data_IF_809819999151
#
_entry.id   IF_809819999151
#
_cell.length_a   1.000
_cell.length_b   1.000
_cell.length_c   1.000
_cell.angle_alpha   90.00
_cell.angle_beta   90.00
_cell.angle_gamma   90.00
#
_symmetry.space_group_name_H-M   'P 1'
#
loop_
_entity.id
_entity.type
_entity.pdbx_description
1 polymer ?
#
# COMPACT_ATOMS: atom_id res chain seq x y z
N UNK A 1 8.11 -15.97 39.68
CA UNK A 1 8.09 -16.00 38.18
C UNK A 1 7.86 -14.53 38.09
N UNK A 2 7.97 -13.60 37.45
CA UNK A 2 6.89 -12.62 37.10
C UNK A 2 7.19 -12.55 36.06
N UNK A 3 5.97 -12.37 35.27
CA UNK A 3 5.65 -12.15 33.61
C UNK A 3 6.17 -11.14 33.23
N UNK A 4 6.99 -10.50 32.18
CA UNK A 4 7.79 -10.03 31.42
C UNK A 4 6.22 -9.17 30.17
N UNK A 5 5.24 -8.81 30.55
CA UNK A 5 4.62 -7.83 29.71
C UNK A 5 5.73 -6.99 28.81
N UNK A 6 5.92 -7.86 27.99
CA UNK A 6 6.37 -6.80 26.84
C UNK A 6 5.29 -5.99 26.33
N UNK A 7 5.27 -4.42 26.85
CA UNK A 7 4.74 -3.52 26.10
C UNK A 7 4.80 -3.51 24.76
N UNK A 8 4.48 -3.80 23.35
CA UNK A 8 5.07 -3.09 22.56
C UNK A 8 4.73 -1.43 21.83
N UNK A 9 6.01 -0.82 22.19
CA UNK A 9 5.76 0.63 21.71
C UNK A 9 5.41 0.88 20.56
N UNK A 10 4.02 0.52 20.42
CA UNK A 10 3.63 1.61 19.03
C UNK A 10 4.25 2.62 18.65
N UNK A 11 4.92 2.75 17.67
CA UNK A 11 5.98 4.02 17.46
C UNK A 11 4.72 5.72 17.32
N UNK A 12 5.14 6.73 17.81
CA UNK A 12 4.29 7.76 17.83
C UNK A 12 4.19 8.60 16.63
N UNK A 13 5.07 8.48 15.39
CA UNK A 13 5.19 8.69 14.07
C UNK A 13 4.52 8.09 13.21
N UNK A 14 3.32 7.27 12.95
CA UNK A 14 2.97 5.83 12.68
C UNK A 14 2.20 7.30 11.00
N UNK A 15 1.48 7.91 11.40
CA UNK A 15 1.21 8.96 10.10
C UNK A 15 2.14 9.30 8.68
N UNK A 16 3.09 9.99 9.65
CA UNK A 16 4.12 10.20 8.43
C UNK A 16 4.64 8.70 7.40
N UNK A 17 4.94 7.74 8.68
CA UNK A 17 5.63 6.60 7.94
C UNK A 17 4.27 5.85 6.64
N UNK A 18 3.12 5.96 6.86
CA UNK A 18 1.98 6.03 6.37
C UNK A 18 2.19 6.70 4.90
N UNK A 19 1.86 7.83 5.28
CA UNK A 19 2.01 9.05 3.74
C UNK A 19 3.70 8.45 3.34
N UNK A 20 4.66 8.15 3.92
CA UNK A 20 5.92 7.78 2.63
C UNK A 20 5.56 6.42 2.21
N UNK A 21 4.95 5.34 2.58
CA UNK A 21 4.21 4.13 2.23
C UNK A 21 3.80 4.60 0.52
N UNK A 22 3.18 5.16 0.45
CA UNK A 22 1.91 5.45 -0.63
C UNK A 22 2.97 6.48 -1.69
N UNK A 23 3.76 7.08 -1.46
CA UNK A 23 4.82 7.96 -1.74
C UNK A 23 5.90 7.11 -2.64
N UNK A 24 6.35 6.02 -1.49
CA UNK A 24 6.91 5.33 -2.02
C UNK A 24 6.62 4.26 -3.89
N UNK A 25 5.64 3.84 -3.38
CA UNK A 25 4.78 3.28 -4.28
C UNK A 25 4.58 4.27 -6.00
N UNK A 26 4.30 5.12 -5.86
CA UNK A 26 4.10 6.00 -6.73
C UNK A 26 5.22 6.27 -7.37
N UNK A 27 7.26 6.70 -6.65
CA UNK A 27 8.01 7.17 -7.17
C UNK A 27 8.61 5.86 -7.60
N UNK A 28 8.55 4.32 -7.11
CA UNK A 28 8.56 3.05 -7.57
C UNK A 28 8.34 2.98 -9.12
N UNK A 29 6.98 3.32 -9.27
CA UNK A 29 6.15 2.88 -10.87
C UNK A 29 7.10 3.79 -11.28
N UNK A 30 7.42 5.09 -11.71
CA UNK A 30 7.98 5.71 -12.30
C UNK A 30 9.30 5.92 -12.52
N UNK A 31 10.31 4.89 -11.57
CA UNK A 31 11.40 4.45 -11.86
C UNK A 31 11.34 3.58 -12.58
N UNK A 32 10.76 1.90 -12.26
CA UNK A 32 10.37 1.01 -13.62
C UNK A 32 10.02 1.66 -14.64
N UNK A 33 9.14 2.51 -14.78
CA UNK A 33 9.39 2.69 -16.16
C UNK A 33 10.45 3.46 -17.31
N UNK A 34 10.56 4.30 -16.25
CA UNK A 34 11.92 4.91 -16.59
C UNK A 34 13.50 3.71 -16.93
N UNK A 35 13.59 2.76 -16.29
CA UNK A 35 14.66 1.81 -16.22
C UNK A 35 13.82 0.89 -17.74
N UNK A 36 12.67 0.60 -17.68
CA UNK A 36 12.16 -0.18 -19.02
C UNK A 36 12.34 0.65 -20.21
N UNK A 37 12.29 1.95 -20.38
CA UNK A 37 12.19 3.18 -21.46
C UNK A 37 13.93 2.94 -21.26
N UNK A 38 14.91 3.52 -20.33
CA UNK A 38 16.31 3.31 -20.56
C UNK A 38 16.45 1.55 -21.21
N UNK A 39 16.25 0.88 -20.68
CA UNK A 39 16.64 -0.32 -21.85
C UNK A 39 15.92 -0.33 -22.89
N UNK A 40 14.87 -0.32 -23.07
CA UNK A 40 14.43 0.08 -24.50
C UNK A 40 15.24 0.59 -25.00
N UNK A 41 15.88 1.72 -25.28
CA UNK A 41 17.02 2.90 -25.79
C UNK A 41 17.86 2.55 -25.98
N UNK A 42 18.72 1.53 -25.23
CA UNK A 42 19.92 1.43 -25.16
C UNK A 42 19.53 0.12 -26.14
N UNK A 43 18.64 -1.15 -26.17
CA UNK A 43 18.35 -1.86 -27.17
C UNK A 43 18.26 -1.31 -28.70
N UNK A 44 17.79 -0.52 -28.71
CA UNK A 44 17.30 0.20 -29.91
C UNK A 44 18.73 0.74 -30.57
N UNK A 45 19.54 1.35 -29.65
CA UNK A 45 20.85 1.87 -29.70
C UNK A 45 22.30 0.59 -30.63
N UNK A 46 22.22 -0.49 -29.87
CA UNK A 46 22.33 -1.73 -30.21
C UNK A 46 21.78 -2.32 -31.16
N UNK A 47 21.21 -2.00 -31.60
CA UNK A 47 20.04 -3.15 -32.41
C UNK A 47 20.04 -2.51 -33.74
N UNK A 48 19.80 -1.51 -33.67
CA UNK A 48 19.07 -0.58 -34.64
C UNK A 48 17.97 -0.36 -35.01
N UNK A 49 17.03 -1.25 -34.37
CA UNK A 49 15.81 -1.65 -34.70
C UNK A 49 14.69 -0.97 -33.95
N UNK A 50 13.94 0.00 -34.41
CA UNK A 50 12.74 0.61 -33.59
C UNK A 50 11.45 0.10 -32.98
N UNK A 51 11.34 -1.39 -33.81
CA UNK A 51 10.36 -2.34 -32.49
C UNK A 51 10.89 -2.68 -31.02
N UNK A 52 12.19 -2.46 -31.28
CA UNK A 52 13.06 -3.19 -30.05
C UNK A 52 12.85 -2.37 -28.64
N UNK A 53 12.24 -0.76 -28.89
CA UNK A 53 11.64 0.29 -27.61
C UNK A 53 10.58 -0.14 -27.61
N UNK A 54 9.74 -0.42 -28.02
CA UNK A 54 8.50 -1.50 -27.02
C UNK A 54 8.59 -2.47 -26.66
N UNK A 55 9.60 -3.24 -26.30
CA UNK A 55 9.99 -4.47 -25.70
C UNK A 55 10.22 -3.49 -24.31
N UNK A 56 11.29 -2.71 -23.93
CA UNK A 56 11.48 -1.68 -22.94
C UNK A 56 10.13 -1.33 -21.98
N UNK A 57 9.39 -0.25 -22.56
CA UNK A 57 8.06 -0.02 -22.66
C UNK A 57 6.93 -0.97 -21.86
N UNK A 58 7.05 -1.67 -22.50
CA UNK A 58 6.14 -2.88 -22.27
C UNK A 58 6.44 -3.75 -20.91
N UNK A 59 7.77 -4.22 -20.51
CA UNK A 59 8.52 -4.51 -19.64
C UNK A 59 8.51 -3.46 -18.19
N UNK A 60 8.59 -2.06 -18.54
CA UNK A 60 8.28 -1.01 -17.88
C UNK A 60 6.99 -1.28 -17.18
N UNK A 61 6.14 -1.30 -18.05
CA UNK A 61 4.76 -0.73 -17.50
C UNK A 61 4.09 -2.09 -16.90
N UNK A 62 4.78 -3.10 -17.42
CA UNK A 62 4.21 -4.67 -16.68
C UNK A 62 4.75 -4.46 -15.24
N UNK A 63 6.24 -3.95 -14.93
CA UNK A 63 6.98 -4.21 -13.51
C UNK A 63 6.58 -3.55 -12.85
N UNK A 64 6.36 -1.91 -13.19
CA UNK A 64 5.09 -0.89 -12.47
C UNK A 64 3.74 -1.38 -11.87
N UNK A 65 3.06 -2.50 -13.02
CA UNK A 65 2.05 -2.97 -12.40
C UNK A 65 1.38 -3.84 -11.52
N UNK A 66 2.93 -5.16 -11.75
CA UNK A 66 3.31 -5.79 -10.89
C UNK A 66 3.22 -5.08 -9.27
N UNK A 67 3.98 -3.86 -9.57
CA UNK A 67 4.48 -3.35 -7.88
C UNK A 67 3.18 -2.77 -7.27
N UNK A 68 2.59 -2.06 -8.44
CA UNK A 68 1.30 -1.72 -7.81
C UNK A 68 0.33 -2.58 -7.18
N UNK A 69 0.37 -3.73 -7.86
CA UNK A 69 -0.79 -4.71 -7.40
C UNK A 69 -0.37 -5.36 -6.09
N UNK A 70 1.47 -5.24 -6.02
CA UNK A 70 1.95 -5.83 -4.54
C UNK A 70 1.41 -4.96 -3.14
N UNK A 71 1.41 -4.07 -3.75
CA UNK A 71 1.35 -2.53 -2.59
C UNK A 71 -0.18 -2.58 -2.28
N UNK A 72 -0.87 -2.53 -3.65
CA UNK A 72 -2.91 -3.14 -3.38
C UNK A 72 -2.99 -4.20 -2.47
N UNK A 73 -2.17 -5.51 -2.55
CA UNK A 73 -2.63 -6.56 -1.66
C UNK A 73 -2.27 -6.29 -0.40
N UNK A 74 -0.99 -5.54 0.07
CA UNK A 74 -0.75 -5.67 1.64
C UNK A 74 -1.43 -4.10 1.80
N UNK A 75 -2.06 -3.22 1.27
CA UNK A 75 -2.86 -1.97 1.32
C UNK A 75 -4.19 -3.21 2.06
N UNK A 76 -4.82 -3.72 1.68
CA UNK A 76 -5.84 -4.81 1.53
C UNK A 76 -6.02 -6.05 2.81
N UNK A 77 -4.60 -6.70 3.11
CA UNK A 77 -4.62 -6.92 4.27
C UNK A 77 -4.55 -6.57 5.76
N UNK A 78 -4.07 -5.53 5.58
CA UNK A 78 -4.21 -4.18 6.83
C UNK A 78 -5.48 -3.98 6.69
N UNK A 79 -6.36 -3.65 5.86
CA UNK A 79 -7.67 -3.54 6.03
C UNK A 79 -8.23 -4.75 6.50
N UNK A 80 -8.49 -5.68 6.12
CA UNK A 80 -9.01 -7.09 6.68
C UNK A 80 -8.61 -7.83 8.12
N UNK A 81 -7.04 -7.24 8.66
CA UNK A 81 -6.77 -7.43 9.92
C UNK A 81 -7.81 -6.64 10.88
N UNK A 82 -8.14 -4.97 10.33
CA UNK A 82 -8.77 -4.03 10.87
C UNK A 82 -9.91 -4.52 11.32
N UNK A 83 -10.60 -5.18 10.00
CA UNK A 83 -12.21 -5.54 11.02
C UNK A 83 -12.58 -6.87 11.91
N UNK A 84 -11.26 -7.21 11.96
CA UNK A 84 -11.02 -8.29 13.20
C UNK A 84 -10.82 -7.84 14.48
N UNK A 85 -10.83 -6.63 14.71
CA UNK A 85 -10.67 -5.93 15.81
C UNK A 85 -11.54 -5.64 17.12
N UNK A 86 -11.43 -6.37 18.04
CA UNK A 86 -12.33 -6.89 19.23
C UNK A 86 -12.93 -5.62 19.56
N UNK A 87 -12.64 -4.76 19.93
CA UNK A 87 -12.90 -3.14 20.01
C UNK A 87 -13.82 -2.56 19.46
N UNK A 88 -13.22 -2.97 17.82
CA UNK A 88 -14.65 -2.63 16.52
C UNK A 88 -16.11 -3.71 16.88
N UNK A 89 -15.78 -4.56 16.44
CA UNK A 89 -16.36 -6.16 16.66
C UNK A 89 -17.85 -5.60 17.03
N UNK A 90 -16.82 -5.21 18.80
CA UNK A 90 -18.03 -4.94 19.96
C UNK A 90 -19.03 -3.81 19.37
N UNK A 91 -18.58 -3.21 19.26
CA UNK A 91 -19.64 -1.67 18.11
C UNK A 91 -20.91 -2.21 17.27
N UNK A 92 -19.90 -2.66 16.03
CA UNK A 92 -20.56 -3.65 14.84
C UNK A 92 -21.76 -4.42 15.47
N UNK A 93 -21.62 -5.06 16.34
CA UNK A 93 -22.70 -6.15 17.04
C UNK A 93 -23.33 -5.92 18.00
N UNK A 94 -22.99 -5.05 18.99
CA UNK A 94 -24.09 -4.21 20.29
C UNK A 94 -24.92 -3.13 19.62
N UNK A 95 -24.48 -2.36 18.21
CA UNK A 95 -25.28 -1.38 18.26
C UNK A 95 -24.88 -0.33 18.64
N UNK A 96 -24.70 1.41 17.98
CA UNK A 96 -24.52 2.27 18.93
C UNK A 96 -25.69 2.22 19.68
N UNK A 97 -25.80 1.97 20.95
CA UNK A 97 -27.09 2.65 21.88
C UNK A 97 -26.72 4.48 21.79
N UNK A 98 -27.50 5.03 21.04
CA UNK A 98 -28.18 6.22 20.74
C UNK A 98 -28.48 6.39 22.42
N UNK A 99 -28.00 7.61 22.67
CA UNK A 99 -28.58 8.36 23.74
C UNK A 99 -29.49 9.23 23.60
N UNK A 100 -30.73 8.24 23.00
CA UNK A 100 -31.55 9.25 22.87
C UNK A 100 -32.36 8.79 23.91
N UNK A 101 -32.49 9.60 24.99
CA UNK A 101 -33.92 9.96 25.61
C UNK A 101 -33.29 11.62 26.07
N UNK A 102 -33.70 12.65 24.53
CA UNK A 102 -33.73 13.49 25.01
C UNK A 102 -34.94 13.81 25.70
N UNK A 103 -35.14 15.10 26.68
CA UNK A 103 -36.29 16.11 27.27
C UNK A 103 -37.37 15.30 27.09
N UNK A 104 -37.69 14.69 28.70
CA UNK A 104 -39.33 15.62 29.04
C UNK A 104 -39.45 15.12 30.76
N UNK A 105 -38.91 16.19 31.64
CA UNK A 105 -39.75 16.59 32.54
C UNK A 105 -39.24 17.62 33.53
#
# INVERSE_FOLDING_TARGET
MEDIKEKEQKPKHRDKIEALDSLSVGISMVAAIAIGVGIGLALKHFTGYTWTLWLGIFWGIAAAGLNVYKAYKRAQKVYEGMENDPRYSYRAKHGDKSFDDDEDK
#
